data_IF_027002797676
#
_entry.id   IF_027002797676
#
_cell.length_a   1.000
_cell.length_b   1.000
_cell.length_c   1.000
_cell.angle_alpha   90.00
_cell.angle_beta   90.00
_cell.angle_gamma   90.00
#
_symmetry.space_group_name_H-M   'P 1'
#
loop_
_entity.id
_entity.type
_entity.pdbx_description
1 polymer ?
#
# COMPACT_ATOMS: atom_id res chain seq x y z
N UNK A 1 -31.62 3.77 7.91
CA UNK A 1 -30.30 4.20 7.24
C UNK A 1 -30.78 5.55 6.22
N UNK A 2 -30.57 6.59 6.82
CA UNK A 2 -30.93 7.67 5.54
C UNK A 2 -29.59 7.68 4.30
N UNK A 3 -30.51 7.62 3.36
CA UNK A 3 -29.73 7.66 1.87
C UNK A 3 -29.21 8.85 1.79
N UNK A 4 -28.51 9.65 2.95
CA UNK A 4 -27.19 10.70 2.52
C UNK A 4 -26.90 10.59 0.96
N UNK A 5 -27.45 11.55 0.31
CA UNK A 5 -27.17 12.07 -0.90
C UNK A 5 -25.59 12.40 -1.06
N UNK A 6 -25.09 11.81 -1.93
CA UNK A 6 -23.15 11.70 -1.82
C UNK A 6 -23.26 13.40 -2.30
N UNK A 7 -21.87 13.80 -1.89
CA UNK A 7 -21.61 15.50 -2.34
C UNK A 7 -20.97 15.03 -3.98
N UNK A 8 -20.67 16.62 -4.74
CA UNK A 8 -19.95 15.95 -5.86
C UNK A 8 -18.68 15.34 -5.73
N UNK A 9 -17.96 15.75 -4.91
CA UNK A 9 -16.71 15.18 -4.99
C UNK A 9 -16.93 13.24 -4.17
N UNK A 10 -17.09 13.41 -3.15
CA UNK A 10 -17.78 11.66 -2.83
C UNK A 10 -18.16 11.23 -4.24
N UNK A 11 -19.33 11.87 -5.28
CA UNK A 11 -19.64 11.03 -6.44
C UNK A 11 -18.60 10.77 -7.38
N UNK A 12 -18.22 12.03 -7.54
CA UNK A 12 -16.98 12.26 -8.30
C UNK A 12 -15.92 10.71 -8.20
N UNK A 13 -15.66 10.38 -7.17
CA UNK A 13 -14.89 9.22 -6.13
C UNK A 13 -15.61 8.08 -6.56
N UNK A 14 -16.91 7.73 -6.74
CA UNK A 14 -17.80 6.79 -6.67
C UNK A 14 -17.43 6.37 -8.50
N UNK A 15 -17.69 7.41 -9.06
CA UNK A 15 -17.88 7.43 -10.87
C UNK A 15 -16.75 6.33 -10.91
N UNK A 16 -15.33 7.43 -11.06
CA UNK A 16 -13.96 6.95 -10.63
C UNK A 16 -13.54 5.83 -10.59
N UNK A 17 -14.20 5.72 -9.47
CA UNK A 17 -13.80 4.00 -8.77
C UNK A 17 -14.61 2.69 -8.91
N UNK A 18 -15.98 3.25 -9.97
CA UNK A 18 -17.01 2.12 -9.90
C UNK A 18 -16.55 1.49 -11.20
N UNK A 19 -17.59 0.56 -11.56
CA UNK A 19 -17.37 -0.46 -11.83
C UNK A 19 -18.09 -0.24 -13.07
N UNK A 20 -17.15 0.10 -14.68
CA UNK A 20 -17.93 -0.01 -15.51
C UNK A 20 -19.07 -0.41 -16.28
N UNK A 21 -19.72 -0.40 -16.96
CA UNK A 21 -20.83 -1.38 -17.82
C UNK A 21 -20.19 -2.32 -18.56
N UNK A 22 -20.60 -3.60 -18.23
CA UNK A 22 -19.41 -4.63 -19.51
C UNK A 22 -18.20 -4.93 -18.90
N UNK A 23 -18.06 -4.28 -17.87
CA UNK A 23 -16.38 -4.85 -17.56
C UNK A 23 -16.32 -6.39 -17.06
N UNK A 24 -15.45 -6.93 -17.93
CA UNK A 24 -14.91 -8.42 -17.74
C UNK A 24 -13.93 -8.57 -16.88
N UNK A 25 -13.84 -9.75 -15.85
CA UNK A 25 -12.47 -10.05 -15.01
C UNK A 25 -11.56 -10.46 -16.04
N UNK A 26 -9.68 -9.97 -15.96
CA UNK A 26 -9.27 -10.60 -16.57
C UNK A 26 -9.10 -12.16 -16.51
N UNK A 27 -9.12 -13.00 -17.85
CA UNK A 27 -8.96 -14.78 -17.65
C UNK A 27 -7.86 -15.41 -16.76
N UNK A 28 -8.04 -16.35 -16.22
CA UNK A 28 -7.27 -16.80 -14.74
C UNK A 28 -5.59 -17.51 -15.46
N UNK A 29 -6.24 -17.93 -17.14
CA UNK A 29 -4.62 -17.99 -17.51
C UNK A 29 -3.51 -16.74 -17.74
N UNK A 30 -4.20 -15.17 -17.57
CA UNK A 30 -3.38 -14.47 -17.30
C UNK A 30 -2.07 -14.25 -15.76
N UNK A 31 -2.96 -15.06 -14.86
CA UNK A 31 -2.07 -15.18 -13.80
C UNK A 31 -1.76 -16.36 -13.62
N UNK A 32 -1.77 -16.97 -14.58
CA UNK A 32 -1.05 -18.59 -14.59
C UNK A 32 0.52 -18.27 -15.40
N UNK A 33 -0.13 -17.74 -16.88
CA UNK A 33 1.37 -17.22 -17.24
C UNK A 33 2.19 -16.10 -16.46
N UNK A 34 1.95 -14.87 -15.97
CA UNK A 34 2.34 -14.40 -15.30
C UNK A 34 3.22 -14.89 -14.07
N UNK A 35 2.20 -15.72 -13.40
CA UNK A 35 3.18 -17.13 -11.98
C UNK A 35 3.98 -18.17 -12.96
N UNK A 36 3.96 -17.95 -14.02
CA UNK A 36 5.21 -18.90 -14.77
C UNK A 36 6.49 -17.83 -14.95
N UNK A 37 5.82 -16.63 -15.84
CA UNK A 37 7.13 -15.49 -15.95
C UNK A 37 7.96 -15.20 -15.00
N UNK A 38 7.12 -15.06 -13.41
CA UNK A 38 8.32 -14.89 -12.28
C UNK A 38 8.79 -15.60 -11.89
N UNK A 39 8.38 -16.66 -11.88
CA UNK A 39 9.19 -18.07 -11.63
C UNK A 39 10.27 -18.13 -12.24
N UNK A 40 9.82 -18.39 -13.89
CA UNK A 40 11.05 -18.75 -14.51
C UNK A 40 12.08 -17.70 -14.56
N UNK A 41 11.88 -16.35 -14.67
CA UNK A 41 12.81 -15.15 -14.42
C UNK A 41 13.12 -15.06 -12.91
N UNK A 42 13.36 -15.59 -11.97
CA UNK A 42 13.62 -15.29 -10.46
C UNK A 42 14.38 -16.91 -10.12
N UNK A 43 13.78 -18.21 -11.28
CA UNK A 43 14.45 -19.79 -10.68
C UNK A 43 16.59 -19.38 -10.78
N UNK A 44 17.32 -18.84 -11.53
CA UNK A 44 18.26 -18.55 -11.41
C UNK A 44 18.66 -17.96 -9.57
N UNK A 45 18.10 -16.86 -9.65
CA UNK A 45 18.28 -16.56 -8.28
C UNK A 45 17.59 -17.22 -7.04
N UNK A 46 16.49 -17.80 -7.24
CA UNK A 46 16.39 -19.13 -5.81
C UNK A 46 17.46 -20.13 -5.83
N UNK A 47 18.41 -20.59 -6.60
CA UNK A 47 19.13 -21.40 -6.54
C UNK A 47 20.31 -20.83 -5.65
N UNK A 48 20.46 -19.47 -5.96
CA UNK A 48 21.53 -18.99 -4.80
C UNK A 48 20.92 -18.88 -3.27
N UNK A 49 19.53 -18.81 -2.76
CA UNK A 49 19.19 -18.87 -1.59
C UNK A 49 19.44 -19.85 -1.00
N UNK A 50 18.87 -20.00 0.28
CA UNK A 50 19.00 -21.41 1.14
C UNK A 50 17.79 -20.90 2.09
N UNK A 51 17.26 -22.31 2.90
CA UNK A 51 15.47 -21.85 3.88
C UNK A 51 15.89 -21.37 5.35
N UNK A 52 17.32 -20.54 5.69
CA UNK A 52 17.93 -20.25 6.41
C UNK A 52 17.67 -18.48 6.51
N UNK A 53 18.17 -18.17 5.09
CA UNK A 53 18.32 -16.69 4.13
C UNK A 53 17.53 -16.62 3.20
N UNK A 54 16.05 -16.70 3.61
CA UNK A 54 15.58 -16.45 2.58
C UNK A 54 15.25 -14.97 2.09
N UNK A 55 14.78 -14.72 0.80
CA UNK A 55 14.52 -13.00 0.60
C UNK A 55 13.07 -12.40 0.43
N UNK A 56 13.37 -11.55 1.35
CA UNK A 56 12.14 -10.68 1.05
C UNK A 56 11.98 -8.88 0.51
N UNK A 57 11.26 -9.39 0.13
CA UNK A 57 10.56 -8.24 -1.34
C UNK A 57 9.09 -7.53 -0.73
N UNK A 58 9.76 -6.39 -0.88
CA UNK A 58 8.48 -5.47 -0.23
C UNK A 58 8.20 -4.16 -0.93
N UNK A 59 7.01 -3.09 -0.84
CA UNK A 59 6.67 -2.43 -1.58
C UNK A 59 8.04 -1.39 -1.33
N UNK A 60 8.26 -1.26 -0.41
CA UNK A 60 9.35 -0.42 0.42
C UNK A 60 10.66 -0.33 -0.38
N UNK A 61 11.07 -1.93 -0.56
CA UNK A 61 12.65 -2.39 -0.51
C UNK A 61 12.51 -2.23 -2.21
N UNK A 62 11.55 -2.53 -2.88
CA UNK A 62 11.24 -2.15 -4.00
C UNK A 62 11.55 -0.80 -4.95
N UNK A 63 10.98 0.15 -4.12
CA UNK A 63 10.52 1.56 -4.13
C UNK A 63 12.16 1.89 -4.14
N UNK A 64 12.79 2.01 -2.79
CA UNK A 64 14.04 2.59 -2.88
C UNK A 64 15.25 1.96 -3.83
N UNK A 65 15.16 0.44 -4.03
CA UNK A 65 16.57 0.26 -4.47
C UNK A 65 16.23 0.60 -5.72
N UNK A 66 14.94 0.60 -6.52
CA UNK A 66 15.11 1.11 -7.94
C UNK A 66 15.10 2.85 -8.20
N UNK A 67 14.83 3.42 -6.94
CA UNK A 67 15.27 4.88 -6.54
C UNK A 67 16.46 5.60 -6.55
N UNK A 68 17.09 4.85 -5.55
CA UNK A 68 18.41 4.88 -5.62
C UNK A 68 19.00 3.45 -4.30
N UNK A 69 20.17 3.20 -5.22
CA UNK A 69 20.86 1.14 -4.67
C UNK A 69 21.64 1.89 -3.10
N UNK A 70 22.47 3.15 -3.25
CA UNK A 70 22.99 3.68 -1.90
C UNK A 70 21.90 4.03 -1.30
N UNK A 71 21.21 4.42 -1.10
CA UNK A 71 20.09 5.15 -0.50
C UNK A 71 18.89 3.67 0.34
N UNK A 72 19.01 2.81 -0.38
CA UNK A 72 18.70 1.02 -0.09
C UNK A 72 19.39 0.99 0.83
N UNK A 73 20.99 1.12 0.46
CA UNK A 73 21.76 -0.05 1.49
C UNK A 73 21.85 0.78 2.71
N UNK A 74 21.42 2.22 3.07
CA UNK A 74 21.39 2.92 4.16
C UNK A 74 20.27 2.92 4.87
N UNK A 75 19.61 2.63 4.36
CA UNK A 75 18.15 2.22 4.73
C UNK A 75 17.44 0.62 5.55
N UNK A 76 18.79 0.08 5.29
CA UNK A 76 18.53 -1.02 6.04
C UNK A 76 19.41 -1.40 7.44
N UNK A 77 20.05 -0.11 7.83
CA UNK A 77 20.65 0.09 9.21
C UNK A 77 19.43 0.90 10.28
N UNK A 78 18.91 2.10 9.53
CA UNK A 78 18.15 2.52 10.85
C UNK A 78 16.97 2.95 10.01
N UNK A 79 15.86 2.91 10.31
CA UNK A 79 14.63 3.33 10.18
C UNK A 79 14.41 4.13 11.15
N UNK A 80 14.03 5.75 11.21
CA UNK A 80 13.66 6.70 11.83
C UNK A 80 12.41 6.98 11.66
N UNK A 81 11.42 7.00 12.74
CA UNK A 81 10.53 8.07 13.22
C UNK A 81 10.14 9.61 12.66
N UNK A 82 9.39 9.85 11.53
CA UNK A 82 9.71 11.35 12.02
C UNK A 82 7.95 11.93 11.66
N UNK A 83 7.67 13.40 12.07
CA UNK A 83 6.51 13.36 12.26
C UNK A 83 5.75 13.46 10.71
N UNK A 84 6.82 13.45 9.51
CA UNK A 84 6.06 13.10 8.40
C UNK A 84 5.06 12.00 8.37
N UNK A 85 5.60 10.66 8.46
CA UNK A 85 5.35 9.51 8.08
C UNK A 85 5.03 8.77 9.49
N UNK A 86 4.64 9.90 10.43
CA UNK A 86 3.70 9.49 11.79
C UNK A 86 2.34 9.84 11.54
N UNK A 87 2.15 10.90 10.63
CA UNK A 87 1.03 11.87 10.64
C UNK A 87 -0.12 10.88 9.32
N UNK A 88 0.76 10.23 8.62
CA UNK A 88 0.22 8.93 7.49
C UNK A 88 -0.02 7.98 8.40
N UNK A 89 0.69 7.79 9.07
CA UNK A 89 0.36 6.33 9.83
C UNK A 89 -1.12 6.66 11.28
N UNK A 90 -1.00 7.60 11.54
CA UNK A 90 -2.03 7.96 12.44
C UNK A 90 -3.52 8.12 11.42
N UNK A 91 -3.45 9.17 10.62
CA UNK A 91 -4.71 8.77 9.29
C UNK A 91 -4.78 7.67 8.73
N UNK A 92 -4.04 6.84 9.16
CA UNK A 92 -4.68 5.43 8.48
C UNK A 92 -5.09 4.59 9.62
N UNK A 93 -4.82 4.75 10.62
CA UNK A 93 -5.29 4.06 12.25
C UNK A 93 -6.58 4.75 11.94
N UNK A 94 -7.08 6.26 12.17
CA UNK A 94 -8.09 6.97 11.83
C UNK A 94 -9.11 6.19 10.87
N UNK A 95 -8.87 5.99 9.70
CA UNK A 95 -9.73 5.59 8.61
C UNK A 95 -9.70 3.96 9.00
N UNK A 96 -9.31 3.19 9.62
CA UNK A 96 -9.43 1.70 9.82
C UNK A 96 -10.06 1.57 11.03
N UNK A 97 -10.04 2.39 11.93
CA UNK A 97 -11.31 2.82 12.82
C UNK A 97 -12.51 3.14 12.87
N UNK A 98 -12.80 3.83 11.97
CA UNK A 98 -13.78 4.21 11.15
C UNK A 98 -14.61 3.62 10.26
N UNK A 99 -14.03 2.42 10.20
CA UNK A 99 -14.79 1.56 9.18
C UNK A 99 -15.61 0.55 9.86
N UNK A 100 -14.89 0.00 11.30
CA UNK A 100 -15.09 -0.35 12.23
C UNK A 100 -16.06 0.20 13.40
N UNK A 101 -16.35 1.41 13.27
CA UNK A 101 -17.14 2.31 14.37
C UNK A 101 -18.95 2.13 13.84
N UNK A 102 -19.25 1.87 15.71
CA UNK A 102 -20.55 1.86 15.28
C UNK A 102 -21.29 3.41 16.03
N UNK A 103 -21.95 3.66 14.66
CA UNK A 103 -22.33 4.81 14.92
C UNK A 103 -21.59 5.96 14.16
N UNK A 104 -22.14 7.20 14.39
CA UNK A 104 -21.66 8.66 13.95
C UNK A 104 -20.68 9.03 14.73
N UNK A 105 -19.37 9.62 14.41
CA UNK A 105 -18.51 10.16 15.17
C UNK A 105 -17.72 10.96 15.01
N UNK A 106 -17.28 12.37 15.38
CA UNK A 106 -16.87 13.20 15.32
C UNK A 106 -15.31 12.94 14.89
N UNK A 107 -14.19 13.20 14.02
CA UNK A 107 -13.29 13.31 13.63
C UNK A 107 -11.99 13.32 14.66
N UNK A 108 -11.96 14.09 15.37
CA UNK A 108 -11.53 14.45 16.80
C UNK A 108 -11.32 13.54 17.76
N UNK A 109 -12.34 12.38 17.66
CA UNK A 109 -12.52 11.54 18.82
C UNK A 109 -11.88 10.53 18.07
N UNK A 110 -11.75 9.91 16.61
CA UNK A 110 -11.57 8.97 15.98
C UNK A 110 -10.19 8.89 15.99
N UNK A 111 -9.02 10.43 16.07
CA UNK A 111 -7.76 10.65 15.75
C UNK A 111 -7.36 9.95 17.17
N UNK A 112 -8.07 11.19 18.35
CA UNK A 112 -7.30 10.47 19.71
C UNK A 112 -7.57 9.15 19.76
N UNK A 113 -8.23 8.26 19.34
CA UNK A 113 -8.32 6.79 19.78
C UNK A 113 -7.39 6.33 18.94
N UNK A 114 -6.88 6.99 17.63
CA UNK A 114 -6.00 6.40 16.78
C UNK A 114 -4.48 6.51 17.60
N UNK A 115 -4.45 7.52 18.18
CA UNK A 115 -3.38 8.42 18.69
C UNK A 115 -3.21 7.12 20.03
N UNK A 116 -3.73 6.70 20.66
CA UNK A 116 -4.21 6.20 22.10
C UNK A 116 -3.41 4.68 21.48
N UNK A 117 -4.07 4.31 20.71
CA UNK A 117 -4.11 2.57 19.80
C UNK A 117 -2.35 2.49 19.42
N UNK A 118 -1.81 3.99 18.90
CA UNK A 118 -0.30 3.88 18.16
C UNK A 118 0.10 4.04 19.30
N UNK A 119 -0.03 4.10 20.18
CA UNK A 119 0.76 4.30 21.46
C UNK A 119 1.18 3.19 22.58
N UNK A 120 -0.23 2.25 22.24
CA UNK A 120 -0.45 0.89 23.27
C UNK A 120 0.05 -0.13 21.91
N UNK A 121 0.90 0.19 21.01
CA UNK A 121 1.59 -0.90 20.34
C UNK A 121 2.59 -1.43 20.71
N UNK A 122 3.18 -2.74 21.38
CA UNK A 122 4.30 -2.86 21.64
C UNK A 122 5.23 -3.38 20.65
N UNK A 123 5.07 -3.30 19.28
CA UNK A 123 5.53 -3.71 18.23
C UNK A 123 6.32 -2.56 17.39
N UNK A 124 7.69 -2.45 17.38
CA UNK A 124 8.24 -1.41 16.21
C UNK A 124 7.26 -0.47 15.34
N UNK A 125 6.26 -0.05 15.93
CA UNK A 125 5.20 1.41 15.36
C UNK A 125 5.90 2.62 16.03
N UNK A 126 5.36 3.68 15.68
CA UNK A 126 5.47 4.85 15.84
C UNK A 126 5.55 5.50 17.62
N UNK A 127 4.94 4.54 18.26
CA UNK A 127 4.97 3.97 19.95
C UNK A 127 5.76 5.31 20.73
N UNK A 128 7.32 4.50 20.66
CA UNK A 128 8.14 5.84 21.24
C UNK A 128 8.38 6.65 20.80
N UNK A 129 8.31 6.97 19.58
CA UNK A 129 8.36 8.04 18.61
C UNK A 129 7.41 9.10 18.99
N UNK A 130 5.97 8.62 19.40
CA UNK A 130 4.82 9.38 19.67
C UNK A 130 4.61 9.89 21.38
N UNK A 131 5.51 9.13 21.69
CA UNK A 131 5.41 9.49 23.41
C UNK A 131 6.94 10.05 23.94
N UNK A 132 7.45 10.49 23.00
CA UNK A 132 8.57 11.07 23.16
C UNK A 132 8.06 12.72 22.84
N UNK A 133 7.06 12.94 22.04
CA UNK A 133 6.74 14.32 21.41
C UNK A 133 5.98 15.37 22.61
N UNK A 134 7.08 16.48 22.59
CA UNK A 134 6.16 17.75 23.54
C UNK A 134 4.94 17.71 23.29
N UNK A 135 4.18 18.09 24.04
CA UNK A 135 3.00 18.26 24.17
C UNK A 135 2.14 19.55 22.92
N UNK A 136 3.42 20.30 22.03
CA UNK A 136 2.97 21.04 21.34
C UNK A 136 3.17 20.63 20.03
N UNK A 137 3.96 19.38 20.09
CA UNK A 137 3.92 18.97 18.67
C UNK A 137 3.36 17.80 18.48
N UNK A 138 2.90 17.05 19.61
CA UNK A 138 1.31 16.64 19.93
C UNK A 138 0.12 17.15 19.55
N UNK A 139 0.31 18.05 20.01
CA UNK A 139 -0.92 19.00 19.53
C UNK A 139 -1.10 19.09 18.04
N UNK A 140 -0.17 19.42 17.42
CA UNK A 140 0.04 19.95 15.88
C UNK A 140 0.04 18.46 15.05
N UNK A 141 0.55 17.58 15.41
CA UNK A 141 0.40 16.25 14.62
C UNK A 141 -1.54 15.55 15.21
N UNK A 142 -1.82 15.98 16.20
CA UNK A 142 -3.08 15.56 16.44
C UNK A 142 -4.26 16.58 15.58
N UNK A 143 -4.36 17.84 15.13
CA UNK A 143 -4.86 18.81 14.93
C UNK A 143 -4.09 18.71 13.09
N UNK A 144 -3.22 18.03 12.67
CA UNK A 144 -3.28 17.87 11.15
C UNK A 144 -4.16 16.21 10.67
N UNK A 145 -4.04 15.28 11.61
CA UNK A 145 -4.38 14.05 11.40
C UNK A 145 -5.95 14.55 11.66
N UNK A 146 -6.62 15.28 12.25
CA UNK A 146 -8.01 15.44 12.75
C UNK A 146 -8.49 16.40 10.97
N UNK A 147 -7.58 17.51 10.74
CA UNK A 147 -7.45 17.99 9.10
C UNK A 147 -7.56 16.51 8.25
N UNK A 148 -6.70 16.22 7.95
CA UNK A 148 -6.80 15.39 7.59
C UNK A 148 -7.84 14.23 7.04
N UNK A 149 -8.54 13.56 8.52
CA UNK A 149 -9.39 12.27 8.45
C UNK A 149 -10.94 13.39 7.80
N UNK A 150 -10.73 14.89 8.08
CA UNK A 150 -11.81 15.27 8.35
C UNK A 150 -12.08 15.38 6.49
N UNK A 151 -11.07 16.11 5.87
CA UNK A 151 -11.15 16.02 4.53
C UNK A 151 -11.63 14.55 3.68
N UNK A 152 -10.64 13.44 4.14
CA UNK A 152 -11.20 11.96 3.77
C UNK A 152 -12.85 11.67 3.59
N UNK A 153 -13.19 12.04 5.07
CA UNK A 153 -14.70 12.14 4.81
C UNK A 153 -16.15 13.43 4.89
N UNK A 154 -15.18 14.14 4.09
CA UNK A 154 -15.93 15.10 3.13
C UNK A 154 -15.78 14.76 1.78
N UNK A 155 -14.48 14.01 1.20
CA UNK A 155 -14.15 14.08 -0.36
C UNK A 155 -14.64 12.59 -0.63
N UNK A 156 -14.23 11.44 0.06
CA UNK A 156 -14.28 10.41 0.04
C UNK A 156 -15.64 9.54 0.27
N UNK A 157 -16.29 8.92 -0.13
CA UNK A 157 -17.69 8.57 -0.26
C UNK A 157 -18.08 7.66 0.75
N UNK A 158 -18.86 7.39 2.20
CA UNK A 158 -18.82 7.07 2.76
C UNK A 158 -18.84 5.31 2.60
N UNK A 159 -18.24 4.27 3.65
CA UNK A 159 -17.70 2.94 3.08
C UNK A 159 -18.96 2.29 3.39
N UNK A 160 -19.43 1.76 2.52
CA UNK A 160 -21.07 0.63 2.64
C UNK A 160 -20.12 -0.55 3.02
N UNK A 161 -21.02 -1.73 3.74
CA UNK A 161 -20.46 -2.82 3.59
C UNK A 161 -20.72 -3.77 2.73
N UNK A 162 -22.06 -2.79 1.79
CA UNK A 162 -21.96 -3.89 0.25
C UNK A 162 -20.58 -3.74 -0.34
N UNK A 163 -19.80 -2.64 -0.05
CA UNK A 163 -18.37 -2.72 -1.13
C UNK A 163 -17.02 -3.73 -0.14
N UNK A 164 -17.49 -4.25 0.56
CA UNK A 164 -16.51 -4.95 1.83
C UNK A 164 -15.15 -4.26 1.76
N UNK A 165 -15.64 -2.75 2.69
CA UNK A 165 -13.91 -2.58 2.60
C UNK A 165 -13.27 -3.07 3.49
N UNK A 166 -11.97 -3.78 3.44
CA UNK A 166 -10.85 -3.78 3.95
C UNK A 166 -9.50 -2.80 3.98
N UNK A 167 -9.41 -2.51 5.72
CA UNK A 167 -8.12 -1.56 5.79
C UNK A 167 -6.90 -2.25 6.32
N UNK A 168 -5.65 -1.83 6.08
CA UNK A 168 -4.16 -2.81 6.43
C UNK A 168 -4.29 -3.75 5.90
N UNK A 169 -4.99 -4.78 4.79
CA UNK A 169 -4.84 -5.59 4.44
C UNK A 169 -3.46 -6.39 3.73
N UNK A 170 -2.90 -7.14 4.85
CA UNK A 170 -1.63 -7.89 4.96
C UNK A 170 -1.94 -8.96 3.50
N UNK A 171 -1.38 -9.48 2.94
CA UNK A 171 -0.62 -10.41 2.36
C UNK A 171 0.56 -10.58 1.70
N UNK A 172 0.62 -12.09 1.42
CA UNK A 172 2.30 -12.44 1.35
C UNK A 172 1.73 -13.93 0.51
N UNK A 173 3.09 -13.60 -0.76
CA UNK A 173 3.47 -14.91 -1.37
C UNK A 173 4.67 -15.72 -1.53
N UNK A 174 4.46 -16.81 -1.26
CA UNK A 174 5.68 -17.54 -1.25
C UNK A 174 6.26 -18.24 -2.62
N UNK A 175 7.51 -18.20 -2.73
CA UNK A 175 7.74 -18.24 -4.40
C UNK A 175 9.01 -19.63 -4.00
N UNK A 176 9.07 -20.72 -4.68
CA UNK A 176 10.33 -21.36 -4.49
C UNK A 176 9.65 -21.74 -2.99
N UNK A 177 9.57 -22.34 -2.66
CA UNK A 177 9.09 -23.27 -1.28
C UNK A 177 9.44 -22.97 -0.05
N UNK A 178 9.68 -21.05 -0.54
CA UNK A 178 9.79 -19.62 0.90
C UNK A 178 11.00 -19.23 0.61
N UNK A 179 11.92 -19.50 -0.34
CA UNK A 179 13.03 -18.74 -0.75
C UNK A 179 12.86 -17.80 -0.62
N UNK A 180 11.85 -16.95 -1.69
CA UNK A 180 11.61 -15.59 -1.93
C UNK A 180 10.28 -15.56 -1.54
N UNK A 181 9.81 -14.46 -0.65
CA UNK A 181 8.37 -13.38 -0.14
C UNK A 181 7.90 -12.33 -0.94
N UNK A 182 7.17 -11.89 -1.41
CA UNK A 182 6.31 -11.15 -1.71
C UNK A 182 5.64 -10.73 -0.87
N UNK A 183 6.06 -9.53 0.08
CA UNK A 183 4.66 -9.18 1.34
C UNK A 183 4.25 -7.88 0.57
N UNK A 184 2.35 -7.54 1.26
CA UNK A 184 2.08 -6.12 1.33
C UNK A 184 1.32 -6.14 2.47
N UNK A 185 1.16 -4.95 2.37
CA UNK A 185 0.62 -3.90 3.28
C UNK A 185 -0.59 -2.96 2.53
N UNK A 186 -2.07 -3.58 1.83
CA UNK A 186 -2.61 -2.21 1.14
C UNK A 186 -4.02 -1.18 2.59
N UNK A 187 -3.41 -0.29 2.33
CA UNK A 187 -4.25 1.06 3.01
C UNK A 187 -5.48 0.50 2.86
N UNK A 188 -6.38 0.58 1.71
CA UNK A 188 -7.89 0.06 1.93
C UNK A 188 -7.95 -0.43 0.37
N UNK A 189 -9.19 -1.82 0.37
CA UNK A 189 -9.41 -2.62 -0.66
C UNK A 189 -10.83 -2.09 -0.43
N UNK A 190 -11.78 -2.53 -1.78
CA UNK A 190 -13.13 -2.41 -1.87
C UNK A 190 -13.50 -3.75 -2.65
N UNK A 191 -14.36 -4.09 -2.54
CA UNK A 191 -15.10 -5.36 -3.73
C UNK A 191 -14.49 -6.67 -3.23
N UNK A 192 -14.57 -7.88 -3.91
CA UNK A 192 -14.50 -9.41 -3.70
C UNK A 192 -13.31 -9.66 -4.50
N UNK A 193 -12.85 -11.13 -4.76
CA UNK A 193 -11.71 -11.60 -5.95
C UNK A 193 -12.47 -11.43 -7.37
N UNK A 194 -11.71 -10.92 -7.87
CA UNK A 194 -12.27 -10.61 -8.93
C UNK A 194 -12.82 -9.40 -9.52
N UNK A 195 -13.21 -8.49 -9.02
CA UNK A 195 -13.80 -7.17 -8.75
C UNK A 195 -13.36 -6.54 -7.82
N UNK A 196 -11.92 -6.39 -7.00
CA UNK A 196 -11.19 -5.65 -5.96
C UNK A 196 -10.65 -4.42 -6.64
N UNK A 197 -10.98 -3.15 -6.07
CA UNK A 197 -10.10 -2.05 -6.48
C UNK A 197 -9.43 -1.91 -5.08
N UNK A 198 -7.98 -1.79 -5.20
CA UNK A 198 -6.79 -1.60 -4.46
C UNK A 198 -6.34 -0.46 -4.24
N UNK A 199 -6.83 0.34 -3.07
CA UNK A 199 -6.66 2.13 -2.67
C UNK A 199 -5.23 2.11 -1.47
N UNK A 200 -4.76 2.90 -2.20
CA UNK A 200 -3.23 3.58 -1.54
C UNK A 200 -3.64 5.10 -1.05
N UNK A 201 -3.77 5.39 -0.23
CA UNK A 201 -4.33 6.75 0.89
C UNK A 201 -2.78 7.56 0.54
N UNK A 202 -2.79 8.56 0.12
CA UNK A 202 -1.60 9.66 0.63
C UNK A 202 -2.19 11.10 1.43
N UNK A 203 -1.25 11.12 2.19
CA UNK A 203 -1.63 12.70 2.91
C UNK A 203 -1.43 13.75 2.26
N UNK A 204 -0.43 13.24 1.19
CA UNK A 204 0.37 14.86 0.19
C UNK A 204 -0.01 14.53 -1.23
N UNK A 205 0.75 14.82 -1.97
CA UNK A 205 0.59 15.00 -3.67
C UNK A 205 0.59 13.57 -4.02
N UNK A 206 0.39 13.27 -5.10
CA UNK A 206 0.52 11.97 -6.08
C UNK A 206 2.18 12.21 -6.95
N UNK A 207 2.77 11.14 -6.68
CA UNK A 207 3.30 10.90 -7.74
C UNK A 207 3.58 9.76 -8.45
N UNK A 208 4.22 10.29 -9.79
CA UNK A 208 4.71 8.79 -10.43
C UNK A 208 4.72 7.60 -10.10
N UNK A 209 5.82 7.67 -9.28
CA UNK A 209 6.38 6.15 -8.49
C UNK A 209 5.32 5.49 -7.78
N UNK A 210 4.48 6.04 -7.32
CA UNK A 210 3.09 5.90 -6.52
C UNK A 210 2.27 4.61 -7.21
N UNK A 211 2.26 4.53 -8.63
CA UNK A 211 1.39 4.18 -9.93
C UNK A 211 2.08 2.50 -9.41
N UNK A 212 3.49 2.47 -9.66
CA UNK A 212 4.25 1.14 -9.50
C UNK A 212 4.36 0.58 -8.07
N UNK A 213 3.77 1.09 -6.75
CA UNK A 213 3.53 0.86 -6.10
C UNK A 213 2.47 -0.21 -5.77
N UNK A 214 1.49 0.44 -6.35
CA UNK A 214 0.21 -0.32 -6.70
C UNK A 214 0.00 -1.76 -7.23
N UNK A 215 0.77 -1.71 -8.42
CA UNK A 215 0.90 -2.58 -9.75
C UNK A 215 1.68 -3.44 -9.29
N UNK A 216 2.78 -3.64 -7.76
CA UNK A 216 3.26 -4.16 -7.14
C UNK A 216 2.32 -5.12 -6.03
N UNK A 217 1.56 -4.12 -5.65
CA UNK A 217 0.10 -4.95 -5.12
C UNK A 217 -0.72 -5.97 -6.03
N UNK A 218 -0.73 -5.07 -7.03
CA UNK A 218 -1.91 -5.97 -8.26
C UNK A 218 -1.19 -7.56 -8.16
N UNK A 219 -0.40 -7.27 -8.09
CA UNK A 219 0.66 -8.32 -8.63
C UNK A 219 0.74 -9.63 -7.85
N UNK A 220 0.94 -9.20 -6.51
CA UNK A 220 0.60 -10.12 -5.20
C UNK A 220 -0.53 -10.24 -5.27
N UNK A 221 -1.42 -9.25 -4.93
CA UNK A 221 -3.13 -9.77 -5.29
C UNK A 221 -3.83 -10.79 -6.18
N UNK A 222 -2.70 -11.49 -6.98
CA UNK A 222 -3.31 -11.77 -8.90
C UNK A 222 -2.45 -13.02 -8.42
N UNK A 223 -1.10 -13.25 -7.47
CA UNK A 223 -0.87 -14.41 -7.22
C UNK A 223 -1.13 -14.99 -6.15
N UNK A 224 -1.82 -14.27 -5.26
CA UNK A 224 -2.35 -14.58 -3.87
C UNK A 224 -3.93 -15.62 -4.12
N UNK A 225 -4.56 -14.36 -4.53
CA UNK A 225 -6.00 -15.37 -4.94
C UNK A 225 -6.50 -15.80 -5.95
N UNK A 226 -5.41 -15.42 -7.45
CA UNK A 226 -5.55 -16.83 -8.46
C UNK A 226 -6.66 -15.31 -9.07
N UNK A 227 -6.93 -14.07 -9.13
CA UNK A 227 -7.65 -13.27 -9.97
C UNK A 227 -6.88 -11.60 -9.58
N UNK A 228 -6.78 -11.72 -10.58
CA UNK A 228 -6.51 -9.67 -10.95
C UNK A 228 -7.18 -9.07 -9.88
N UNK A 229 -6.74 -7.81 -8.85
CA UNK A 229 -7.62 -6.75 -8.84
C UNK A 229 -8.24 -5.77 -10.05
N UNK A 230 -9.47 -5.31 -10.02
CA UNK A 230 -9.95 -4.79 -11.38
C UNK A 230 -9.08 -3.43 -11.15
N UNK A 231 -9.19 -2.61 -10.31
CA UNK A 231 -8.65 -1.21 -10.56
C UNK A 231 -7.84 -0.64 -9.23
N UNK A 232 -6.59 -0.38 -9.80
CA UNK A 232 -5.62 0.16 -8.78
C UNK A 232 -5.91 1.88 -8.49
N UNK A 233 -5.88 2.57 -7.50
CA UNK A 233 -6.15 3.98 -7.31
C UNK A 233 -5.07 4.54 -6.32
N UNK A 234 -4.53 5.70 -6.17
CA UNK A 234 -3.65 6.57 -5.17
C UNK A 234 -4.74 7.54 -5.42
N UNK A 235 -4.97 8.06 -3.95
CA UNK A 235 -6.07 8.82 -3.44
C UNK A 235 -4.99 9.87 -2.57
N UNK A 236 -4.91 11.11 -3.38
CA UNK A 236 -4.63 12.19 -2.40
C UNK A 236 -5.75 13.12 -2.06
N UNK A 237 -5.83 12.93 -0.16
CA UNK A 237 -6.19 14.07 0.69
C UNK A 237 -6.25 15.11 0.60
N UNK A 238 -4.87 15.65 0.16
CA UNK A 238 -4.31 16.96 0.00
C UNK A 238 -5.58 17.58 -1.17
N UNK A 239 -5.49 16.83 -1.88
CA UNK A 239 -6.47 17.47 -3.60
C UNK A 239 -7.44 16.60 -3.60
N UNK A 240 -7.88 16.05 -3.21
CA UNK A 240 -9.37 14.98 -3.07
C UNK A 240 -9.75 14.26 -4.24
N UNK A 241 -8.43 13.81 -4.84
CA UNK A 241 -8.65 13.50 -6.66
C UNK A 241 -7.87 11.94 -6.30
N UNK A 242 -8.70 10.76 -6.77
CA UNK A 242 -7.71 9.40 -7.33
C UNK A 242 -7.06 9.70 -8.65
N UNK A 243 -5.68 9.20 -8.79
CA UNK A 243 -5.56 8.69 -9.79
C UNK A 243 -5.40 6.88 -9.98
N UNK A 244 -6.00 6.54 -11.31
CA UNK A 244 -6.42 5.39 -11.50
C UNK A 244 -6.13 4.75 -12.52
N UNK A 245 -5.91 3.20 -12.22
CA UNK A 245 -4.77 2.45 -13.61
C UNK A 245 -5.81 1.40 -13.57
N UNK A 246 -6.35 0.28 -14.45
CA UNK A 246 -7.37 -0.78 -14.84
C UNK A 246 -5.83 -1.88 -15.16
N UNK A 247 -6.32 -2.70 -14.15
CA UNK A 247 -5.11 -3.77 -14.09
C UNK A 247 -5.37 -4.40 -15.38
N UNK A 248 -4.44 -4.30 -16.42
CA UNK A 248 -4.08 -5.67 -17.64
C UNK A 248 -3.06 -6.27 -17.71
N UNK A 249 -2.69 -6.99 -18.22
CA UNK A 249 -1.84 -8.12 -18.84
C UNK A 249 -0.54 -6.88 -18.50
N UNK A 250 -0.37 -6.41 -19.62
CA UNK A 250 0.57 -5.65 -19.66
C UNK A 250 1.27 -4.75 -18.01
N UNK A 251 0.22 -4.34 -17.27
CA UNK A 251 0.47 -3.98 -16.02
C UNK A 251 0.70 -4.98 -15.02
N UNK A 252 0.34 -6.22 -15.26
CA UNK A 252 0.96 -7.42 -14.28
C UNK A 252 2.48 -7.84 -14.73
N UNK A 253 2.57 -7.70 -16.15
CA UNK A 253 4.07 -7.86 -16.53
C UNK A 253 4.88 -6.68 -16.18
N UNK A 254 4.67 -5.50 -16.11
CA UNK A 254 5.42 -4.50 -15.91
C UNK A 254 5.88 -4.22 -14.59
N UNK A 255 4.42 -5.31 -13.37
CA UNK A 255 5.02 -5.28 -12.26
C UNK A 255 6.06 -6.90 -11.86
N UNK A 256 5.89 -7.58 -12.80
CA UNK A 256 6.62 -8.46 -12.74
C UNK A 256 7.96 -8.24 -12.95
N UNK A 257 8.49 -7.52 -14.28
CA UNK A 257 9.56 -7.30 -14.69
C UNK A 257 10.51 -6.35 -13.16
N UNK A 258 9.85 -5.48 -12.61
CA UNK A 258 10.39 -4.65 -11.54
C UNK A 258 10.58 -5.49 -10.67
N UNK A 259 9.71 -6.98 -10.08
CA UNK A 259 9.82 -7.22 -8.41
C UNK A 259 11.34 -8.23 -8.91
N UNK A 260 11.51 -8.82 -10.46
CA UNK A 260 12.80 -9.38 -10.83
C UNK A 260 14.40 -8.51 -10.72
N UNK A 261 14.13 -7.16 -11.20
CA UNK A 261 14.86 -6.77 -11.50
C UNK A 261 15.13 -6.06 -9.84
N UNK A 262 14.45 -5.57 -9.11
CA UNK A 262 14.42 -5.76 -7.81
C UNK A 262 14.94 -6.21 -6.87
N UNK A 263 14.84 -7.73 -7.21
CA UNK A 263 15.10 -9.04 -6.12
C UNK A 263 16.65 -9.32 -6.83
N UNK A 264 17.17 -9.11 -8.10
CA UNK A 264 18.16 -9.31 -8.41
C UNK A 264 19.52 -8.34 -7.65
N UNK A 265 18.56 -7.09 -8.06
CA UNK A 265 19.63 -5.72 -7.59
C UNK A 265 19.86 -6.18 -5.81
N UNK A 266 18.67 -6.55 -5.04
CA UNK A 266 18.72 -6.45 -3.33
C UNK A 266 19.81 -7.54 -3.06
N UNK A 267 19.28 -8.71 -4.11
CA UNK A 267 20.55 -9.62 -3.52
C UNK A 267 21.66 -9.71 -3.73
N UNK A 268 22.44 -8.67 -5.08
CA UNK A 268 23.61 -8.41 -5.46
C UNK A 268 24.20 -7.53 -4.39
N UNK A 269 23.59 -6.99 -3.73
CA UNK A 269 24.12 -5.71 -3.16
C UNK A 269 24.08 -5.62 -1.45
N UNK A 270 23.08 -6.95 -0.86
CA UNK A 270 23.17 -7.49 0.05
C UNK A 270 24.07 -8.73 0.34
N UNK A 271 24.13 -9.88 -0.35
CA UNK A 271 24.52 -10.98 -0.29
C UNK A 271 25.82 -11.20 -1.60
N UNK A 272 26.63 -10.62 -2.34
CA UNK A 272 27.49 -10.41 -3.18
C UNK A 272 28.28 -8.76 -2.97
N UNK A 273 27.64 -8.29 -2.35
CA UNK A 273 28.50 -7.03 -1.73
C UNK A 273 28.49 -6.23 -3.02
N UNK A 274 27.96 -6.31 -4.01
CA UNK A 274 28.03 -5.21 -5.31
C UNK A 274 28.27 -3.75 -4.83
N UNK A 275 29.04 -2.96 -5.40
CA UNK A 275 28.87 -1.56 -5.21
C UNK A 275 27.39 -0.96 -5.62
N UNK A 276 26.81 -0.24 -4.80
CA UNK A 276 25.79 0.37 -5.54
C UNK A 276 25.88 1.32 -6.61
N UNK A 277 24.27 0.81 -7.52
CA UNK A 277 24.88 2.14 -8.62
C UNK A 277 24.33 3.36 -7.58
N UNK A 278 24.71 4.66 -8.08
CA UNK A 278 24.31 6.03 -7.78
C UNK A 278 23.13 6.49 -9.26
N UNK A 279 22.03 6.73 -8.78
CA UNK A 279 21.25 7.34 -9.70
C UNK A 279 21.84 9.11 -8.93
N UNK A 280 22.18 9.87 -9.63
CA UNK A 280 22.15 11.17 -9.67
C UNK A 280 20.70 11.76 -10.19
N UNK A 281 19.81 12.21 -8.93
CA UNK A 281 18.93 12.40 -8.91
C UNK A 281 18.22 13.91 -9.66
#
# INVERSE_FOLDING_TARGET
MSNKELNPMQQSVVDVLGKPAGWVPLPISVVESVREQIETALAPLAAKLTADRPLFISKSSLTTVHGCEAHYLASLDSFEWTILNVRGTVMHKAVELAINWRGSVEPAVLVDEALARLEDEESRGPSEFIAQLSPGERAQLRSYAVDLYTKFEESFPPLKAAWRPVTESAARVELFKGLIFLSTRVDLTLGGPGSKVIIDLKSGRIYSNHREDLRFYALVESLRSGQPPRRLATYSLESARADVEEVTEGVLQAAVRRVVDGSNAIYELTREEREPKLNPG
#
